data_IF_005535626353
#
_entry.id   IF_005535626353
#
_cell.length_a   1.000
_cell.length_b   1.000
_cell.length_c   1.000
_cell.angle_alpha   90.00
_cell.angle_beta   90.00
_cell.angle_gamma   90.00
#
_symmetry.space_group_name_H-M   'P 1'
#
loop_
_entity.id
_entity.type
_entity.pdbx_description
1 polymer ?
#
# COMPACT_ATOMS: atom_id res chain seq x y z
N UNK A 1 11.48 -23.78 22.05
CA UNK A 1 11.08 -23.78 20.85
C UNK A 1 11.58 -24.17 19.49
N UNK A 2 10.60 -24.60 18.93
CA UNK A 2 10.82 -25.20 17.47
C UNK A 2 11.57 -24.53 16.68
N UNK A 3 12.67 -24.37 16.04
CA UNK A 3 13.43 -23.32 15.23
C UNK A 3 12.69 -24.39 13.34
N UNK A 4 12.01 -24.42 12.88
CA UNK A 4 11.63 -24.62 12.03
C UNK A 4 12.37 -24.21 10.73
N UNK A 5 13.07 -25.30 9.74
CA UNK A 5 13.80 -24.74 9.07
C UNK A 5 13.26 -23.72 7.73
N UNK A 6 11.63 -23.41 7.88
CA UNK A 6 10.95 -22.92 7.17
C UNK A 6 10.17 -21.52 8.56
N UNK A 7 11.14 -20.73 8.42
CA UNK A 7 10.42 -19.89 9.30
C UNK A 7 10.18 -18.81 8.25
N UNK A 8 9.69 -17.92 8.12
CA UNK A 8 9.47 -16.26 7.28
C UNK A 8 10.87 -16.50 6.30
N UNK A 9 11.53 -16.12 5.42
CA UNK A 9 12.72 -16.35 4.96
C UNK A 9 13.05 -14.66 5.25
N UNK A 10 14.16 -14.43 5.76
CA UNK A 10 14.91 -12.59 6.10
C UNK A 10 15.02 -12.18 4.57
N UNK A 11 14.00 -11.06 5.09
CA UNK A 11 14.66 -10.36 3.47
C UNK A 11 15.34 -10.02 2.66
N UNK A 12 16.05 -10.93 1.31
CA UNK A 12 17.09 -9.89 1.52
C UNK A 12 17.88 -8.54 1.77
N UNK A 13 19.02 -8.47 1.99
CA UNK A 13 19.37 -7.08 1.92
C UNK A 13 18.97 -6.08 1.13
N UNK A 14 19.04 -6.85 -0.32
CA UNK A 14 18.99 -6.00 -1.51
C UNK A 14 17.23 -5.56 -1.99
N UNK A 15 16.40 -6.60 -0.98
CA UNK A 15 14.90 -5.99 -1.05
C UNK A 15 14.54 -4.99 -0.32
N UNK A 16 15.39 -5.11 0.62
CA UNK A 16 15.15 -3.83 1.61
C UNK A 16 15.77 -2.56 1.27
N UNK A 17 17.19 -2.31 0.72
CA UNK A 17 17.59 -1.72 0.07
C UNK A 17 16.43 -1.09 -0.90
N UNK A 18 15.94 -1.72 -1.84
CA UNK A 18 14.91 -1.37 -2.81
C UNK A 18 14.15 -0.64 -2.88
N UNK A 19 13.30 -0.83 -1.59
CA UNK A 19 12.22 -0.71 -0.65
C UNK A 19 12.74 0.93 0.02
N UNK A 20 13.59 0.86 0.27
CA UNK A 20 14.15 2.09 0.92
C UNK A 20 14.51 3.30 0.30
N UNK A 21 14.95 2.97 -0.88
CA UNK A 21 15.27 4.25 -2.15
C UNK A 21 14.32 4.59 -2.52
N UNK A 22 13.09 3.58 -2.76
CA UNK A 22 11.41 4.07 -3.56
C UNK A 22 10.87 5.04 -2.82
N UNK A 23 10.79 4.55 -1.01
CA UNK A 23 10.12 5.27 -0.02
C UNK A 23 10.81 6.18 0.15
N UNK A 24 12.32 6.80 0.18
CA UNK A 24 12.79 8.15 0.22
C UNK A 24 12.48 8.94 -0.29
N UNK A 25 12.62 8.62 -2.13
CA UNK A 25 11.99 9.11 -3.23
C UNK A 25 10.69 9.61 -3.07
N UNK A 26 9.37 8.59 -2.91
CA UNK A 26 8.13 9.07 -2.62
C UNK A 26 7.54 10.03 -1.54
N UNK A 27 8.39 9.40 -0.46
CA UNK A 27 8.54 10.67 0.85
C UNK A 27 9.35 12.11 0.82
N UNK A 28 10.37 12.27 -0.35
CA UNK A 28 10.78 13.35 -0.28
C UNK A 28 9.74 14.01 -1.56
N UNK A 29 8.74 13.59 -2.46
CA UNK A 29 7.90 14.19 -3.04
C UNK A 29 5.98 14.02 -2.81
N UNK A 30 6.24 13.91 -1.58
CA UNK A 30 4.46 13.34 -0.94
C UNK A 30 3.36 14.38 -1.43
N UNK A 31 3.90 15.61 -2.16
CA UNK A 31 3.39 17.09 -2.53
C UNK A 31 3.56 17.12 -3.45
N UNK A 32 4.60 16.56 -4.50
CA UNK A 32 4.63 16.56 -6.01
C UNK A 32 3.75 15.40 -6.64
N UNK A 33 3.54 15.93 -8.04
CA UNK A 33 3.28 14.83 -9.07
C UNK A 33 4.64 14.13 -9.57
N UNK A 34 4.84 12.94 -9.46
CA UNK A 34 5.73 12.29 -9.83
C UNK A 34 5.71 11.43 -11.03
N UNK A 35 7.16 11.43 -12.09
CA UNK A 35 6.64 10.43 -13.31
C UNK A 35 7.68 9.29 -12.74
N UNK A 36 6.64 7.66 -13.11
CA UNK A 36 7.83 6.58 -13.39
C UNK A 36 7.86 5.69 -14.48
N UNK A 37 9.05 5.69 -14.54
CA UNK A 37 9.41 5.13 -15.97
C UNK A 37 10.11 3.37 -15.29
N UNK A 38 9.48 2.41 -16.41
CA UNK A 38 10.07 1.28 -15.39
C UNK A 38 11.50 1.04 -16.76
N UNK A 39 12.68 1.17 -16.23
CA UNK A 39 13.78 0.97 -17.05
C UNK A 39 14.13 -0.17 -17.94
N UNK A 40 14.19 -0.42 -19.18
CA UNK A 40 14.76 -1.13 -19.68
C UNK A 40 16.13 -1.54 -19.24
N UNK A 41 16.86 -2.80 -19.58
CA UNK A 41 17.77 -3.55 -19.16
C UNK A 41 19.19 -2.73 -19.98
N UNK A 42 19.06 -2.13 -20.95
CA UNK A 42 19.90 -1.43 -21.31
C UNK A 42 20.55 -0.14 -20.97
N UNK A 43 19.03 0.58 -19.93
CA UNK A 43 19.14 1.39 -19.50
C UNK A 43 19.31 1.59 -18.34
N UNK A 44 19.95 0.42 -17.30
CA UNK A 44 20.22 0.13 -15.52
C UNK A 44 21.34 1.34 -15.53
N UNK A 45 21.21 1.45 -14.12
CA UNK A 45 22.16 2.38 -13.66
C UNK A 45 23.41 2.05 -13.89
N UNK A 46 24.62 2.59 -14.97
CA UNK A 46 25.94 2.23 -14.72
C UNK A 46 27.15 2.44 -13.29
N UNK A 47 26.55 2.95 -12.70
CA UNK A 47 27.04 3.87 -11.44
C UNK A 47 27.03 2.58 -10.33
N UNK A 48 25.99 1.38 -10.90
CA UNK A 48 25.39 0.79 -10.18
C UNK A 48 24.57 0.78 -8.72
N UNK A 49 23.81 2.18 -9.25
CA UNK A 49 22.97 2.88 -8.50
C UNK A 49 21.45 1.81 -8.58
N UNK A 50 20.44 1.93 -7.53
CA UNK A 50 18.95 0.96 -7.84
C UNK A 50 18.29 1.59 -8.69
N UNK A 51 18.21 2.95 -8.63
CA UNK A 51 17.21 3.89 -9.31
C UNK A 51 17.91 5.14 -10.43
N UNK A 52 17.46 5.64 -11.25
CA UNK A 52 17.95 6.64 -12.05
C UNK A 52 16.89 8.26 -11.90
N UNK A 53 17.24 9.62 -11.02
CA UNK A 53 16.63 10.12 -10.60
C UNK A 53 16.70 11.55 -11.62
N UNK A 54 15.74 12.27 -12.10
CA UNK A 54 16.19 13.78 -12.34
C UNK A 54 14.82 14.50 -12.21
N UNK A 55 14.99 14.74 -10.95
CA UNK A 55 14.26 16.24 -10.64
C UNK A 55 12.77 15.41 -10.21
N UNK A 56 11.50 15.38 -10.28
CA UNK A 56 10.35 14.62 -10.29
C UNK A 56 9.88 13.37 -11.01
N UNK A 57 11.50 13.13 -11.94
CA UNK A 57 11.10 11.92 -12.58
C UNK A 57 12.09 10.77 -11.83
N UNK A 58 11.56 9.41 -12.00
CA UNK A 58 12.22 8.16 -11.54
C UNK A 58 12.41 7.53 -12.73
N UNK A 59 13.54 6.39 -12.74
CA UNK A 59 13.82 5.32 -13.93
C UNK A 59 13.86 4.10 -12.99
N UNK A 60 13.31 3.05 -13.00
CA UNK A 60 13.24 2.09 -12.18
C UNK A 60 13.37 0.51 -12.29
N UNK A 61 14.75 -0.03 -12.71
CA UNK A 61 15.11 -1.10 -13.40
C UNK A 61 13.63 -2.16 -12.32
N UNK A 62 12.94 -3.28 -13.53
CA UNK A 62 11.96 -3.73 -13.36
C UNK A 62 12.15 -4.81 -11.80
N UNK A 63 13.36 -5.44 -11.87
CA UNK A 63 13.85 -6.46 -10.77
C UNK A 63 14.19 -5.30 -9.52
N UNK A 64 14.52 -4.48 -9.35
CA UNK A 64 14.69 -3.43 -8.08
C UNK A 64 12.89 -3.17 -7.80
N UNK A 65 12.11 -2.61 -8.71
CA UNK A 65 10.61 -2.75 -8.68
C UNK A 65 9.93 -4.56 -7.82
N UNK A 66 10.13 -5.35 -8.20
CA UNK A 66 9.45 -6.24 -7.76
C UNK A 66 10.54 -6.61 -6.27
N UNK A 67 11.69 -6.81 -6.18
CA UNK A 67 12.61 -6.69 -5.26
C UNK A 67 12.07 -5.84 -3.72
N UNK A 68 11.38 -4.77 -4.54
CA UNK A 68 10.82 -3.58 -3.22
C UNK A 68 9.64 -4.23 -2.67
N UNK A 69 8.77 -3.91 -3.91
CA UNK A 69 7.47 -5.02 -3.77
C UNK A 69 7.35 -6.38 -2.68
N UNK A 70 8.30 -6.91 -2.95
CA UNK A 70 8.50 -7.69 -2.30
C UNK A 70 8.48 -7.42 -0.46
N UNK A 71 10.02 -6.70 -0.28
CA UNK A 71 10.17 -5.82 0.99
C UNK A 71 8.49 -5.32 1.67
N UNK A 72 8.17 -4.30 0.59
CA UNK A 72 6.99 -3.70 0.89
C UNK A 72 5.80 -4.74 1.91
N UNK A 73 6.06 -5.59 0.93
CA UNK A 73 4.70 -6.45 1.49
C UNK A 73 4.76 -7.03 2.67
N UNK A 74 6.21 -7.67 3.03
CA UNK A 74 6.83 -7.92 4.35
C UNK A 74 6.07 -6.72 5.35
N UNK A 75 6.70 -5.93 5.13
CA UNK A 75 6.19 -4.22 6.06
C UNK A 75 4.82 -4.47 6.32
N UNK A 76 3.99 -4.39 4.99
CA UNK A 76 2.78 -3.87 5.29
C UNK A 76 2.13 -5.26 5.89
N UNK A 77 1.98 -6.57 5.98
CA UNK A 77 1.68 -7.48 6.65
C UNK A 77 2.39 -7.53 8.30
N UNK A 78 3.44 -7.08 7.91
CA UNK A 78 4.14 -6.69 10.03
C UNK A 78 3.44 -6.37 10.52
N UNK A 79 2.83 -5.01 9.80
CA UNK A 79 2.55 -3.60 10.62
C UNK A 79 0.82 -3.26 10.25
N UNK A 80 0.32 -3.93 9.44
CA UNK A 80 -1.54 -3.64 9.10
C UNK A 80 -2.08 -4.24 10.40
N UNK A 81 -1.80 -4.69 11.44
CA UNK A 81 -3.23 -5.25 11.87
C UNK A 81 -2.71 -4.59 13.34
N UNK A 82 -1.24 -3.87 14.05
CA UNK A 82 -1.04 -3.04 14.54
C UNK A 82 -1.90 -1.67 14.99
N UNK A 83 -2.64 -1.24 16.06
CA UNK A 83 -3.23 -0.26 16.06
C UNK A 83 -2.54 1.27 16.48
N UNK A 84 -1.26 1.08 16.10
CA UNK A 84 -0.23 2.01 16.90
C UNK A 84 -0.22 2.78 15.58
N UNK A 85 0.42 3.85 16.10
CA UNK A 85 0.20 5.15 14.55
C UNK A 85 1.39 5.15 13.73
N UNK A 86 2.79 4.56 14.37
CA UNK A 86 3.87 3.83 13.41
C UNK A 86 3.69 3.10 12.79
N UNK A 87 2.84 2.17 12.96
CA UNK A 87 2.84 0.71 12.30
C UNK A 87 1.48 0.82 10.99
N UNK A 88 0.89 2.39 11.30
CA UNK A 88 -0.12 2.42 10.42
C UNK A 88 0.55 3.48 9.51
N UNK A 89 1.45 4.44 9.46
CA UNK A 89 2.45 5.05 8.89
C UNK A 89 2.99 3.91 8.11
N UNK A 90 3.53 3.03 8.52
CA UNK A 90 4.52 2.13 8.22
C UNK A 90 3.83 1.32 6.64
N UNK A 91 2.92 0.97 7.58
CA UNK A 91 1.92 -0.03 6.34
C UNK A 91 1.57 1.07 5.28
N UNK A 92 1.31 2.38 5.91
CA UNK A 92 0.63 3.41 4.71
C UNK A 92 1.49 3.42 3.52
N UNK A 93 3.34 4.09 4.08
CA UNK A 93 4.25 3.69 3.22
C UNK A 93 4.46 2.45 2.09
N UNK A 94 4.07 1.16 3.14
CA UNK A 94 4.30 0.13 2.04
C UNK A 94 3.06 -0.03 1.07
N UNK A 95 2.21 0.57 1.71
CA UNK A 95 0.91 0.73 0.34
C UNK A 95 1.70 1.18 -0.87
N UNK A 96 2.39 2.27 -0.75
CA UNK A 96 2.38 3.17 -1.95
C UNK A 96 3.35 2.13 -2.83
N UNK A 97 4.41 0.99 -2.57
CA UNK A 97 5.12 0.47 -3.26
C UNK A 97 4.18 -0.75 -4.02
N UNK A 98 3.44 -0.99 -3.09
CA UNK A 98 2.60 -2.35 -3.34
C UNK A 98 1.54 -2.04 -4.63
N UNK A 99 0.87 -1.12 -4.84
CA UNK A 99 0.13 -0.30 -5.54
C UNK A 99 1.00 -0.08 -7.12
N UNK A 100 2.30 0.55 -6.64
CA UNK A 100 2.70 0.88 -7.80
C UNK A 100 3.19 -0.28 -8.73
N UNK A 101 3.63 -1.49 -8.06
CA UNK A 101 3.80 -2.80 -8.11
C UNK A 101 2.69 -3.98 -8.77
N UNK A 102 1.64 -3.63 -8.49
CA UNK A 102 0.30 -4.19 -8.35
C UNK A 102 -1.29 -3.53 -8.14
N UNK A 103 -1.95 -2.67 -9.19
CA UNK A 103 -2.51 -1.50 -8.68
C UNK A 103 -3.79 -2.55 -8.52
N UNK A 104 -4.08 -3.99 -8.34
CA UNK A 104 -4.84 -4.39 -8.43
C UNK A 104 -5.36 -5.57 -6.97
N UNK A 105 -3.82 -5.24 -6.03
CA UNK A 105 -3.86 -5.70 -4.39
C UNK A 105 -4.91 -5.19 -3.81
N UNK A 106 -5.52 -5.62 -3.93
CA UNK A 106 -7.19 -5.65 -3.04
C UNK A 106 -7.03 -5.15 -1.58
N UNK A 107 -6.08 -6.01 -1.03
CA UNK A 107 -5.84 -5.79 0.84
C UNK A 107 -4.94 -4.08 0.37
N UNK A 108 -4.16 -4.23 -0.03
CA UNK A 108 -3.58 -2.36 0.02
C UNK A 108 -4.65 -1.56 -0.22
N UNK A 109 -4.83 -1.52 -1.28
CA UNK A 109 -6.06 -0.44 -1.59
C UNK A 109 -7.15 -0.48 -0.94
N UNK A 110 -7.71 -1.34 0.20
CA UNK A 110 -8.92 -1.25 1.38
C UNK A 110 -8.34 -0.89 2.59
N UNK A 111 -6.92 -1.64 2.89
CA UNK A 111 -6.34 -1.03 3.74
C UNK A 111 -6.38 0.75 4.25
N UNK A 112 -5.58 1.54 2.57
CA UNK A 112 -5.60 2.95 2.55
C UNK A 112 -7.32 3.53 2.49
N UNK A 113 -8.03 2.80 1.76
CA UNK A 113 -9.58 2.81 2.04
C UNK A 113 -10.05 3.22 3.55
N UNK A 114 -9.75 2.00 4.15
CA UNK A 114 -10.43 2.26 5.70
C UNK A 114 -9.57 3.36 6.98
N UNK A 115 -8.50 3.21 6.10
CA UNK A 115 -7.66 4.58 6.65
C UNK A 115 -8.05 5.90 6.53
N UNK A 116 -8.55 6.35 4.96
CA UNK A 116 -9.13 7.43 4.70
C UNK A 116 -10.91 7.36 5.78
N UNK A 117 -11.59 6.53 5.44
CA UNK A 117 -13.00 6.36 6.34
C UNK A 117 -12.16 6.86 7.53
N UNK A 118 -11.33 6.36 8.64
CA UNK A 118 -11.04 6.86 9.85
C UNK A 118 -10.83 8.50 9.70
N UNK A 119 -10.00 8.92 9.18
CA UNK A 119 -9.55 10.57 9.32
C UNK A 119 -10.95 11.11 8.68
N UNK A 120 -11.51 10.98 7.80
CA UNK A 120 -13.12 11.37 7.44
C UNK A 120 -14.30 11.11 8.68
N UNK A 121 -14.27 10.20 9.14
CA UNK A 121 -15.43 10.12 10.00
C UNK A 121 -15.22 9.08 11.13
N UNK A 122 -13.86 9.51 12.64
CA UNK A 122 -13.83 9.31 13.30
C UNK A 122 -14.30 8.57 14.39
N UNK A 123 -14.31 7.23 14.40
CA UNK A 123 -15.12 6.48 15.81
C UNK A 123 -17.02 5.70 14.99
N UNK A 124 -16.95 6.09 13.54
CA UNK A 124 -18.05 6.06 13.06
C UNK A 124 -17.85 4.26 11.92
N UNK A 125 -16.64 3.74 12.60
CA UNK A 125 -16.86 2.58 11.65
C UNK A 125 -17.92 1.35 11.67
N UNK A 126 -18.32 1.39 10.80
CA UNK A 126 -19.59 0.04 10.58
C UNK A 126 -19.13 -1.29 10.54
N UNK A 127 -18.24 -1.72 10.36
CA UNK A 127 -17.62 -2.99 10.59
C UNK A 127 -16.55 -3.16 11.49
N UNK A 128 -16.36 -2.13 12.48
CA UNK A 128 -15.42 -2.76 13.91
C UNK A 128 -15.72 -2.44 15.14
N UNK A 129 -17.08 -2.18 15.02
CA UNK A 129 -17.71 -2.00 16.72
C UNK A 129 -17.51 -3.57 16.89
N UNK A 130 -16.95 -4.01 17.74
CA UNK A 130 -17.04 -5.76 18.49
C UNK A 130 -16.42 -6.74 17.75
N UNK A 131 -15.27 -7.15 18.27
CA UNK A 131 -14.84 -8.61 17.89
C UNK A 131 -16.05 -9.56 18.02
N UNK A 132 -16.70 -10.12 17.05
CA UNK A 132 -18.27 -10.84 16.87
C UNK A 132 -17.72 -11.98 15.68
N UNK A 133 -17.19 -13.06 16.00
CA UNK A 133 -17.31 -14.04 14.85
C UNK A 133 -18.50 -13.91 14.38
N UNK A 134 -18.08 -12.86 12.56
CA UNK A 134 -19.21 -13.06 11.56
C UNK A 134 -19.63 -14.80 11.40
N UNK A 135 -20.60 -15.54 11.46
CA UNK A 135 -21.55 -16.33 10.98
C UNK A 135 -21.83 -16.30 9.53
N UNK A 136 -20.85 -17.35 8.43
CA UNK A 136 -21.55 -17.11 7.46
C UNK A 136 -22.77 -16.75 6.98
N UNK A 137 -23.95 -17.51 8.03
CA UNK A 137 -25.14 -16.49 7.92
C UNK A 137 -25.31 -15.42 7.66
N UNK A 138 -24.57 -14.47 8.34
CA UNK A 138 -25.27 -12.89 8.44
C UNK A 138 -24.37 -12.45 6.68
N UNK A 139 -24.13 -12.72 5.75
CA UNK A 139 -23.48 -12.37 4.44
C UNK A 139 -24.72 -12.41 3.73
N UNK A 140 -25.84 -12.66 4.36
CA UNK A 140 -27.05 -12.82 3.28
C UNK A 140 -28.06 -11.86 3.29
N UNK A 141 -27.60 -11.09 4.07
CA UNK A 141 -28.99 -9.54 3.88
C UNK A 141 -27.75 -8.30 4.40
N UNK A 142 -27.47 -8.47 2.92
CA UNK A 142 -27.39 -6.81 2.32
C UNK A 142 -28.50 -5.77 3.20
N UNK A 143 -28.12 -4.57 3.72
CA UNK A 143 -29.64 -3.58 3.66
C UNK A 143 -29.77 -3.17 2.40
N UNK A 144 -30.94 -3.32 2.09
CA UNK A 144 -31.36 -2.81 0.81
C UNK A 144 -30.75 -1.32 0.71
N UNK A 145 -30.15 -0.84 -0.41
CA UNK A 145 -29.33 0.58 -0.39
C UNK A 145 -31.27 1.23 -0.80
N UNK A 146 -31.03 1.96 0.05
CA UNK A 146 -32.39 2.98 0.00
C UNK A 146 -31.89 3.88 -1.00
N UNK A 147 -32.93 3.72 -2.03
CA UNK A 147 -32.38 4.44 -3.12
C UNK A 147 -33.54 5.85 -3.31
N UNK A 148 -34.08 6.09 -2.04
CA UNK A 148 -34.26 7.65 -1.88
C UNK A 148 -33.11 8.55 -1.80
N UNK A 149 -32.00 8.61 -1.59
CA UNK A 149 -30.94 9.41 -1.10
C UNK A 149 -30.34 9.86 -2.50
N UNK A 150 -30.63 9.61 -3.27
CA UNK A 150 -29.86 10.37 -4.57
C UNK A 150 -30.72 11.47 -5.17
N UNK A 151 -30.95 12.69 -4.02
CA UNK A 151 -31.21 13.86 -4.93
C UNK A 151 -30.31 14.47 -5.88
N UNK A 152 -30.33 14.50 -6.91
CA UNK A 152 -30.00 15.45 -8.06
C UNK A 152 -29.14 16.95 -7.66
N UNK A 153 -28.35 16.70 -7.95
CA UNK A 153 -27.73 18.42 -7.91
C UNK A 153 -27.42 18.39 -9.37
N UNK A 154 -28.41 18.65 -9.52
CA UNK A 154 -28.69 20.20 -10.68
C UNK A 154 -27.26 21.02 -10.65
N UNK A 155 -26.32 21.03 -11.88
CA UNK A 155 -25.71 21.79 -12.14
C UNK A 155 -26.49 22.52 -13.07
N UNK A 156 -26.31 24.06 -12.47
CA UNK A 156 -26.58 25.32 -12.71
C UNK A 156 -25.21 26.22 -12.82
N UNK A 157 -25.27 26.63 -14.11
CA UNK A 157 -24.74 27.82 -14.75
C UNK A 157 -24.29 27.19 -15.76
#
# INVERSE_FOLDING_TARGET
MATTKWGPRPLDPKHQLAYAVLNKFFTRHQEDVVEIEVLPPALAPPDGSVTLEDGLCIGVPKRVLAAAFVAACSIFFENRDEPNESSVLAALDATRVILLFDPEHLTAANFRRLQLEEVKFPGQHPYLSSTSTIQISDIVELPKLDHKRFRSVVLHR
#
